data_IF_059506102973
#
_entry.id   IF_059506102973
#
_cell.length_a   1.000
_cell.length_b   1.000
_cell.length_c   1.000
_cell.angle_alpha   90.00
_cell.angle_beta   90.00
_cell.angle_gamma   90.00
#
_symmetry.space_group_name_H-M   'P 1'
#
loop_
_entity.id
_entity.type
_entity.pdbx_description
1 polymer ?
#
# COMPACT_ATOMS: atom_id res chain seq x y z
N UNK A 1 -21.83 -9.57 -26.99
CA UNK A 1 -21.08 -9.70 -24.82
C UNK A 1 -21.08 -8.81 -24.60
N UNK A 2 -21.62 -8.17 -23.62
CA UNK A 2 -21.83 -6.34 -22.93
C UNK A 2 -21.10 -6.61 -21.44
N UNK A 3 -19.68 -6.17 -21.44
CA UNK A 3 -19.07 -5.91 -19.91
C UNK A 3 -19.25 -4.62 -19.39
N UNK A 4 -19.91 -5.27 -17.96
CA UNK A 4 -19.83 -3.24 -17.47
C UNK A 4 -18.24 -3.73 -16.38
N UNK A 5 -17.55 -2.72 -15.96
CA UNK A 5 -16.65 -2.68 -15.26
C UNK A 5 -17.06 -1.61 -14.10
N UNK A 6 -16.92 -1.95 -13.07
CA UNK A 6 -17.41 -0.76 -11.98
C UNK A 6 -16.15 -0.28 -11.08
N UNK A 7 -15.77 1.09 -11.44
CA UNK A 7 -14.86 1.67 -10.85
C UNK A 7 -13.79 2.03 -12.10
N UNK A 8 -13.51 3.40 -12.19
CA UNK A 8 -12.81 3.67 -13.63
C UNK A 8 -11.06 4.33 -12.96
N UNK A 9 -10.51 3.57 -11.92
CA UNK A 9 -9.64 3.15 -11.34
C UNK A 9 -8.33 2.35 -12.19
N UNK A 10 -7.14 2.39 -11.98
CA UNK A 10 -5.89 1.63 -12.24
C UNK A 10 -6.63 0.53 -12.76
N UNK A 11 -6.88 -0.49 -12.05
CA UNK A 11 -7.20 -1.86 -12.52
C UNK A 11 -8.62 -2.45 -13.47
N UNK A 12 -9.89 -1.26 -13.49
CA UNK A 12 -10.55 -1.30 -14.18
C UNK A 12 -10.19 -0.48 -15.70
N UNK A 13 -9.53 0.71 -15.64
CA UNK A 13 -9.43 0.94 -17.29
C UNK A 13 -8.82 0.28 -17.63
N UNK A 14 -7.32 -0.70 -16.55
CA UNK A 14 -6.28 -1.29 -17.89
C UNK A 14 -7.18 -2.74 -18.41
N UNK A 15 -8.54 -3.40 -17.58
CA UNK A 15 -9.04 -4.36 -17.55
C UNK A 15 -10.13 -3.63 -19.08
N UNK A 16 -10.92 -2.93 -19.17
CA UNK A 16 -11.23 -2.21 -20.17
C UNK A 16 -10.45 -1.94 -21.67
N UNK A 17 -9.72 -1.42 -21.65
CA UNK A 17 -8.72 -1.31 -22.74
C UNK A 17 -7.75 -2.33 -22.96
N UNK A 18 -7.50 -3.39 -21.82
CA UNK A 18 -7.29 -5.34 -22.97
C UNK A 18 -8.40 -5.58 -23.09
N UNK A 19 -9.64 -5.20 -22.97
CA UNK A 19 -10.58 -6.06 -23.80
C UNK A 19 -10.58 -5.82 -24.87
N UNK A 20 -10.94 -4.66 -25.27
CA UNK A 20 -11.12 -3.72 -26.38
C UNK A 20 -10.07 -4.27 -27.49
N UNK A 21 -8.60 -3.96 -27.18
CA UNK A 21 -7.50 -4.09 -27.65
C UNK A 21 -7.87 -5.39 -28.31
N UNK A 22 -8.11 -6.78 -27.64
CA UNK A 22 -8.40 -8.06 -28.28
C UNK A 22 -9.31 -8.12 -29.00
N UNK A 23 -10.50 -7.35 -28.58
CA UNK A 23 -11.46 -7.74 -29.40
C UNK A 23 -12.28 -6.04 -29.44
N UNK A 24 -12.32 -6.01 -30.82
CA UNK A 24 -12.99 -4.61 -30.67
C UNK A 24 -14.50 -4.17 -30.93
N UNK A 25 -15.26 -5.64 -30.81
CA UNK A 25 -16.64 -5.59 -31.08
C UNK A 25 -17.61 -6.02 -29.40
N UNK A 26 -16.76 -6.52 -28.68
CA UNK A 26 -16.85 -6.60 -27.43
C UNK A 26 -17.64 -4.97 -26.60
N UNK A 27 -18.86 -5.38 -26.34
CA UNK A 27 -19.29 -4.01 -25.79
C UNK A 27 -18.79 -3.59 -24.44
N UNK A 28 -18.05 -2.46 -23.67
CA UNK A 28 -17.59 -2.02 -22.41
C UNK A 28 -18.22 -0.89 -21.82
N UNK A 29 -18.13 -0.92 -21.12
CA UNK A 29 -18.84 0.42 -20.09
C UNK A 29 -18.03 0.50 -18.98
N UNK A 30 -17.67 1.54 -18.57
CA UNK A 30 -16.92 1.49 -17.29
C UNK A 30 -17.91 2.38 -16.63
N UNK A 31 -18.57 1.90 -15.24
CA UNK A 31 -18.73 2.83 -13.97
C UNK A 31 -17.98 3.78 -13.63
N UNK A 32 -17.73 5.22 -13.25
CA UNK A 32 -17.19 5.83 -12.14
C UNK A 32 -18.29 6.83 -11.56
N UNK A 33 -18.34 6.66 -10.20
CA UNK A 33 -18.79 7.39 -9.41
C UNK A 33 -18.37 8.76 -9.39
N UNK A 34 -16.82 8.87 -9.33
CA UNK A 34 -16.43 10.71 -9.59
C UNK A 34 -16.34 11.01 -10.78
N UNK A 35 -16.26 12.08 -10.91
CA UNK A 35 -16.48 13.03 -11.76
C UNK A 35 -15.40 13.37 -13.13
N UNK A 36 -14.58 12.25 -12.44
CA UNK A 36 -13.15 11.99 -13.50
C UNK A 36 -12.54 10.44 -13.37
N UNK A 37 -12.44 9.81 -13.85
CA UNK A 37 -11.48 8.26 -14.48
C UNK A 37 -10.13 8.44 -13.40
N UNK A 38 -9.25 7.28 -12.87
CA UNK A 38 -7.60 7.66 -12.93
C UNK A 38 -7.19 8.42 -12.14
N UNK A 39 -8.44 9.07 -11.00
CA UNK A 39 -8.14 10.48 -9.72
C UNK A 39 -7.15 9.73 -8.84
N UNK A 40 -7.02 8.63 -8.23
CA UNK A 40 -6.40 8.10 -7.37
C UNK A 40 -4.64 7.68 -8.26
N UNK A 41 -4.39 7.72 -9.06
CA UNK A 41 -3.08 7.69 -9.92
C UNK A 41 -2.00 8.81 -9.72
N UNK A 42 -3.15 10.06 -9.87
CA UNK A 42 -2.76 11.21 -9.72
C UNK A 42 -1.97 11.75 -8.56
N UNK A 43 -2.36 10.99 -6.99
CA UNK A 43 -1.49 11.11 -5.93
C UNK A 43 0.03 10.38 -5.71
N UNK A 44 -0.10 9.25 -6.74
CA UNK A 44 0.91 7.79 -6.52
C UNK A 44 2.18 8.41 -6.68
N UNK A 45 3.33 8.18 -5.85
CA UNK A 45 4.35 7.82 -5.81
C UNK A 45 5.18 9.80 -6.08
N UNK A 46 4.07 10.51 -4.63
CA UNK A 46 4.11 12.10 -4.71
C UNK A 46 3.79 13.04 -5.43
N UNK A 47 3.11 12.51 -6.66
CA UNK A 47 2.61 12.89 -8.19
C UNK A 47 3.53 12.60 -9.20
N UNK A 48 4.14 11.49 -9.08
CA UNK A 48 5.03 11.00 -9.89
C UNK A 48 4.60 9.62 -10.82
N UNK A 49 3.91 8.98 -10.01
CA UNK A 49 3.31 7.53 -10.27
C UNK A 49 4.76 7.01 -10.51
N UNK A 50 4.58 5.94 -9.20
CA UNK A 50 5.98 5.01 -9.38
C UNK A 50 4.95 3.62 -10.08
N UNK A 51 4.74 3.47 -11.46
CA UNK A 51 4.12 3.10 -12.15
C UNK A 51 4.27 1.61 -11.83
N UNK A 52 5.27 0.97 -11.52
CA UNK A 52 5.81 -0.24 -11.05
C UNK A 52 7.18 -0.56 -10.83
N UNK A 53 7.49 -1.97 -10.69
CA UNK A 53 8.71 -1.97 -10.12
C UNK A 53 9.37 -3.22 -10.40
N UNK A 54 10.20 -3.42 -11.38
CA UNK A 54 11.14 -4.50 -11.78
C UNK A 54 11.42 -5.73 -11.01
N UNK A 55 11.67 -5.62 -9.94
CA UNK A 55 12.20 -6.69 -8.76
C UNK A 55 10.59 -6.89 -8.21
N UNK A 56 9.21 -6.62 -8.65
CA UNK A 56 8.08 -7.18 -8.02
C UNK A 56 7.87 -8.51 -8.53
N UNK A 57 8.07 -8.97 -7.35
CA UNK A 57 7.57 -10.62 -6.99
C UNK A 57 6.57 -10.52 -5.52
N UNK A 58 5.94 -11.64 -5.62
CA UNK A 58 5.20 -12.47 -4.28
C UNK A 58 5.44 -11.81 -2.93
N UNK A 59 7.11 -11.78 -2.19
CA UNK A 59 7.72 -11.21 -1.64
C UNK A 59 7.19 -9.83 -0.82
N UNK A 60 6.88 -9.51 -1.81
CA UNK A 60 6.49 -7.93 -1.77
C UNK A 60 5.08 -7.56 -1.48
N UNK A 61 4.40 -8.44 -0.99
CA UNK A 61 3.13 -8.45 -1.17
C UNK A 61 2.54 -9.66 0.46
N UNK A 62 1.55 -8.67 0.41
CA UNK A 62 0.74 -9.62 1.75
C UNK A 62 -0.73 -9.73 1.81
N UNK A 63 -1.23 -10.51 3.14
CA UNK A 63 -2.44 -11.32 2.45
C UNK A 63 -2.78 -12.20 1.60
N UNK A 64 -3.55 -12.61 0.51
CA UNK A 64 -3.50 -14.07 -0.12
C UNK A 64 -2.81 -14.09 -1.31
N UNK A 65 -1.31 -13.75 -1.23
CA UNK A 65 -0.42 -13.97 -1.85
C UNK A 65 -0.20 -14.88 -3.72
N UNK A 66 -0.95 -15.97 -3.09
CA UNK A 66 -1.53 -16.91 -4.22
C UNK A 66 -2.10 -16.52 -5.22
N UNK A 67 -2.84 -15.80 -5.11
CA UNK A 67 -3.57 -14.63 -6.25
C UNK A 67 -2.33 -13.95 -7.65
N UNK A 68 -1.25 -14.24 -6.88
CA UNK A 68 -0.28 -12.83 -8.21
C UNK A 68 0.14 -14.16 -8.83
N UNK A 69 0.32 -15.34 -8.71
CA UNK A 69 1.19 -16.76 -9.04
C UNK A 69 0.79 -16.58 -10.66
N UNK A 70 -0.45 -16.13 -11.39
CA UNK A 70 -0.65 -16.36 -12.95
C UNK A 70 -0.93 -14.92 -13.09
N UNK A 71 -0.84 -14.27 -12.35
CA UNK A 71 -1.31 -12.75 -12.94
C UNK A 71 0.20 -11.95 -13.50
N UNK A 72 0.93 -12.19 -12.29
CA UNK A 72 2.92 -11.82 -12.68
C UNK A 72 3.27 -12.89 -13.53
N UNK A 73 2.74 -13.90 -13.53
CA UNK A 73 3.16 -15.09 -14.95
C UNK A 73 3.14 -14.52 -16.10
N UNK A 74 1.69 -14.33 -16.21
CA UNK A 74 1.51 -13.82 -17.63
C UNK A 74 1.79 -12.13 -17.94
N UNK A 75 1.66 -10.95 -17.15
CA UNK A 75 1.61 -10.01 -16.90
C UNK A 75 2.70 -9.69 -16.17
N UNK A 76 4.18 -10.06 -16.08
CA UNK A 76 5.79 -9.47 -15.17
C UNK A 76 5.84 -7.97 -15.37
N UNK A 77 6.54 -7.22 -14.31
CA UNK A 77 6.16 -5.95 -15.05
C UNK A 77 6.66 -4.95 -15.71
N UNK A 78 7.85 -6.23 -16.79
CA UNK A 78 8.15 -5.96 -18.22
C UNK A 78 7.17 -5.87 -18.66
N UNK A 79 6.29 -6.81 -19.05
CA UNK A 79 5.02 -6.61 -19.94
C UNK A 79 4.18 -5.54 -19.23
N UNK A 80 3.89 -5.44 -18.36
CA UNK A 80 3.39 -3.80 -18.03
C UNK A 80 4.30 -2.61 -18.67
N UNK A 81 5.38 -2.61 -18.68
CA UNK A 81 6.30 -1.14 -19.62
C UNK A 81 6.22 -1.24 -20.20
N UNK A 82 5.97 -2.60 -21.43
CA UNK A 82 5.34 -2.49 -22.38
C UNK A 82 4.61 -2.27 -22.79
N UNK A 83 3.60 -2.84 -22.63
CA UNK A 83 1.74 -2.36 -22.28
C UNK A 83 2.02 -0.56 -22.24
N UNK A 84 2.50 0.07 -21.47
CA UNK A 84 2.32 1.53 -21.65
C UNK A 84 3.24 2.33 -22.03
N UNK A 85 4.05 1.18 -23.04
CA UNK A 85 5.22 2.19 -24.11
C UNK A 85 4.25 2.42 -24.93
N UNK A 86 3.39 1.06 -25.69
CA UNK A 86 3.14 1.13 -26.91
C UNK A 86 1.49 1.61 -26.74
N UNK A 87 0.83 2.89 -25.44
CA UNK A 87 0.08 3.65 -25.46
C UNK A 87 0.79 5.25 -25.48
N UNK A 88 2.60 5.21 -25.54
CA UNK A 88 3.31 6.63 -25.97
C UNK A 88 3.60 6.46 -24.76
N UNK A 89 3.19 6.06 -23.57
CA UNK A 89 4.67 6.34 -22.69
C UNK A 89 5.95 6.07 -22.26
N UNK A 90 6.72 6.61 -22.43
CA UNK A 90 7.98 6.39 -22.35
C UNK A 90 8.28 5.89 -20.61
N UNK A 91 9.24 5.17 -20.14
CA UNK A 91 9.25 4.69 -18.27
C UNK A 91 10.77 5.02 -18.35
N UNK A 92 11.57 5.03 -17.19
CA UNK A 92 12.64 4.81 -16.37
C UNK A 92 12.37 4.11 -15.28
N UNK A 93 13.58 3.18 -15.42
CA UNK A 93 13.91 2.68 -13.65
C UNK A 93 14.90 3.75 -12.85
N UNK A 94 14.40 3.93 -11.67
CA UNK A 94 15.29 4.40 -10.58
C UNK A 94 16.01 3.31 -9.60
N UNK A 95 16.37 3.63 -8.20
CA UNK A 95 17.09 3.17 -7.58
C UNK A 95 15.97 2.07 -6.67
N UNK A 96 16.36 1.07 -6.66
CA UNK A 96 15.63 -0.51 -6.37
C UNK A 96 14.29 -0.51 -7.04
N UNK A 97 14.37 -0.34 -8.51
CA UNK A 97 13.73 -0.96 -9.20
C UNK A 97 12.67 -0.54 -9.89
N UNK A 98 11.90 0.92 -9.09
CA UNK A 98 10.92 1.54 -9.29
C UNK A 98 10.78 2.12 -10.65
N UNK A 99 10.15 2.53 -11.44
CA UNK A 99 10.01 2.65 -12.10
C UNK A 99 8.76 3.74 -12.73
N UNK A 100 8.90 4.63 -13.71
CA UNK A 100 8.21 6.40 -13.56
C UNK A 100 8.20 6.40 -14.84
N UNK A 101 7.10 7.52 -15.31
CA UNK A 101 7.05 8.10 -16.68
C UNK A 101 8.57 9.33 -16.44
N UNK A 102 8.98 8.85 -17.81
CA UNK A 102 10.59 9.70 -18.31
C UNK A 102 10.19 11.12 -17.69
N UNK A 103 8.54 11.40 -17.89
CA UNK A 103 8.34 13.26 -17.92
C UNK A 103 8.11 13.43 -16.41
N UNK A 104 8.09 12.13 -15.39
CA UNK A 104 8.19 12.35 -13.49
C UNK A 104 6.66 13.01 -13.30
N UNK A 105 5.84 12.93 -14.07
CA UNK A 105 4.71 13.06 -13.72
C UNK A 105 3.14 12.29 -13.90
N UNK A 106 2.68 12.04 -12.92
CA UNK A 106 1.47 11.03 -12.86
C UNK A 106 0.18 11.45 -14.01
N UNK A 107 0.27 12.62 -14.20
CA UNK A 107 -0.57 13.01 -15.53
C UNK A 107 -0.19 12.36 -16.87
N UNK A 108 0.79 12.06 -17.23
CA UNK A 108 1.52 11.23 -18.23
C UNK A 108 0.90 10.42 -18.39
N UNK A 109 0.28 9.35 -16.96
CA UNK A 109 0.46 8.13 -16.99
C UNK A 109 -1.46 8.34 -17.48
N UNK A 110 -2.04 9.12 -16.49
CA UNK A 110 -3.65 9.59 -16.99
C UNK A 110 -4.04 9.17 -18.31
N UNK A 111 -2.88 10.81 -18.82
CA UNK A 111 -3.42 11.01 -20.32
C UNK A 111 -3.10 9.93 -21.21
N UNK A 112 -1.86 8.72 -21.55
CA UNK A 112 -2.17 7.88 -21.94
C UNK A 112 -3.51 7.01 -22.03
N UNK A 113 -3.73 6.39 -20.69
CA UNK A 113 -4.88 5.77 -20.68
C UNK A 113 -6.22 6.75 -21.43
N UNK A 114 -6.02 8.37 -21.38
CA UNK A 114 -7.34 8.80 -21.66
C UNK A 114 -7.17 8.49 -23.25
N UNK A 115 -6.29 8.98 -23.78
CA UNK A 115 -6.15 8.72 -24.92
C UNK A 115 -6.61 7.48 -25.64
N UNK A 116 -5.82 6.53 -25.05
CA UNK A 116 -6.43 5.17 -25.44
C UNK A 116 -8.10 4.39 -25.27
N UNK A 117 -8.70 4.92 -23.65
CA UNK A 117 -10.00 4.85 -23.72
C UNK A 117 -10.68 5.53 -25.00
N UNK A 118 -10.18 6.74 -24.98
CA UNK A 118 -11.10 7.58 -26.67
C UNK A 118 -10.68 7.56 -27.90
N UNK A 119 -10.04 6.46 -27.97
CA UNK A 119 -9.38 6.04 -29.61
C UNK A 119 -9.92 4.94 -29.32
N UNK A 120 -10.04 3.45 -28.71
CA UNK A 120 -10.84 2.64 -29.29
C UNK A 120 -12.36 2.31 -28.86
N UNK A 121 -12.78 4.11 -27.91
CA UNK A 121 -14.22 3.83 -28.26
C UNK A 121 -14.78 3.03 -26.78
N UNK A 122 -14.14 3.12 -25.71
CA UNK A 122 -14.46 2.62 -24.38
C UNK A 122 -15.94 3.72 -24.04
N UNK A 123 -16.92 2.98 -23.67
CA UNK A 123 -17.77 3.99 -22.62
C UNK A 123 -17.64 4.62 -21.22
N UNK A 124 -17.63 5.71 -20.75
CA UNK A 124 -17.41 5.48 -19.33
C UNK A 124 -18.36 6.41 -19.27
N UNK A 125 -19.32 6.20 -18.22
CA UNK A 125 -20.34 7.19 -17.40
C UNK A 125 -19.48 7.38 -16.15
N UNK A 126 -18.96 8.70 -16.47
CA UNK A 126 -18.54 8.75 -14.94
C UNK A 126 -20.14 9.96 -13.81
N UNK A 127 -19.31 10.40 -12.48
CA UNK A 127 -21.11 10.57 -11.72
C UNK A 127 -21.81 9.84 -11.45
N UNK A 128 -21.90 7.93 -11.96
CA UNK A 128 -22.52 7.51 -11.94
C UNK A 128 -21.63 6.23 -10.91
N UNK A 129 -23.04 6.34 -9.98
CA UNK A 129 -22.39 5.08 -8.67
C UNK A 129 -23.09 4.33 -9.04
N UNK A 130 -22.88 2.88 -9.12
CA UNK A 130 -23.12 1.48 -8.77
C UNK A 130 -23.66 1.15 -7.59
N UNK A 131 -24.95 1.09 -6.83
CA UNK A 131 -25.43 1.42 -5.50
C UNK A 131 -26.18 -0.14 -5.47
N UNK A 132 -26.79 -0.91 -6.12
CA UNK A 132 -27.63 -1.88 -6.47
C UNK A 132 -27.02 -2.83 -7.77
N UNK A 133 -26.74 -4.46 -7.55
CA UNK A 133 -26.43 -5.21 -8.32
C UNK A 133 -27.43 -6.63 -8.23
N UNK A 134 -28.77 -7.02 -9.21
CA UNK A 134 -29.23 -8.43 -8.87
C UNK A 134 -28.86 -8.95 -10.21
N UNK A 135 -28.36 -10.16 -10.05
CA UNK A 135 -27.86 -11.28 -10.65
C UNK A 135 -29.67 -12.05 -11.49
N UNK A 136 -29.46 -12.16 -12.61
CA UNK A 136 -30.82 -13.41 -13.06
C UNK A 136 -29.62 -14.13 -13.64
N UNK A 137 -30.40 -15.59 -14.67
CA UNK A 137 -30.09 -16.22 -15.23
C UNK A 137 -28.51 -16.10 -15.57
N UNK A 138 -28.88 -15.26 -16.77
CA UNK A 138 -27.88 -15.01 -17.90
C UNK A 138 -27.06 -13.30 -17.80
N UNK A 139 -27.59 -12.72 -16.93
CA UNK A 139 -27.12 -10.94 -16.67
C UNK A 139 -27.25 -10.65 -15.72
N UNK A 140 -26.19 -9.65 -15.54
CA UNK A 140 -26.41 -8.60 -14.20
C UNK A 140 -27.59 -7.36 -14.24
N UNK A 141 -27.95 -6.68 -13.70
CA UNK A 141 -28.77 -5.72 -14.21
C UNK A 141 -28.48 -4.55 -12.71
N UNK A 142 -27.95 -3.74 -13.17
CA UNK A 142 -27.10 -2.50 -12.40
C UNK A 142 -28.29 -1.41 -12.35
N UNK A 143 -28.27 -0.92 -10.77
CA UNK A 143 -29.17 -0.12 -10.48
C UNK A 143 -30.87 0.02 -11.02
N UNK A 144 -31.18 -1.18 -12.02
CA UNK A 144 -32.54 -1.67 -12.24
C UNK A 144 -32.28 -0.77 -13.83
N UNK A 145 -31.35 -0.58 -14.48
CA UNK A 145 -31.01 0.11 -15.62
C UNK A 145 -30.31 -0.71 -16.71
N UNK A 146 -29.36 -0.79 -15.92
CA UNK A 146 -28.17 -1.08 -16.90
C UNK A 146 -27.86 -2.68 -17.12
N UNK A 147 -27.99 -3.27 -18.10
CA UNK A 147 -27.84 -4.56 -18.46
C UNK A 147 -26.22 -5.12 -18.54
N UNK A 148 -25.42 -5.73 -18.30
CA UNK A 148 -24.05 -6.86 -18.32
C UNK A 148 -23.88 -8.25 -18.61
N UNK A 149 -23.80 -8.56 -19.37
CA UNK A 149 -23.49 -10.33 -19.55
C UNK A 149 -22.17 -10.27 -18.30
N UNK A 150 -21.58 -9.54 -18.42
CA UNK A 150 -20.08 -9.90 -17.35
C UNK A 150 -20.27 -8.95 -16.74
N UNK A 151 -19.80 -8.63 -15.34
CA UNK A 151 -19.34 -7.97 -14.51
C UNK A 151 -18.01 -7.88 -13.56
N UNK A 152 -17.07 -6.64 -13.87
CA UNK A 152 -15.74 -6.71 -13.04
C UNK A 152 -15.73 -5.26 -12.09
N UNK A 153 -15.33 -5.89 -10.95
CA UNK A 153 -15.55 -5.36 -9.76
C UNK A 153 -14.07 -4.48 -9.74
N UNK A 154 -13.26 -3.59 -9.90
CA UNK A 154 -12.56 -3.08 -10.13
C UNK A 154 -12.49 -1.47 -9.11
N UNK A 155 -13.25 -1.16 -8.28
CA UNK A 155 -13.41 -0.09 -7.65
C UNK A 155 -12.70 0.09 -6.46
N UNK A 156 -11.55 -0.64 -6.09
CA UNK A 156 -10.74 -0.51 -4.89
C UNK A 156 -10.88 -0.98 -3.96
N UNK A 157 -9.87 -0.90 -2.59
CA UNK A 157 -10.55 -1.06 -1.30
C UNK A 157 -11.82 0.47 -0.53
N UNK A 158 -10.96 0.30 0.74
CA UNK A 158 -11.17 1.40 1.33
C UNK A 158 -10.16 2.94 1.92
N UNK A 159 -9.06 2.54 1.20
CA UNK A 159 -8.30 3.40 1.64
C UNK A 159 -8.37 4.79 0.56
N UNK A 160 -7.68 6.42 0.99
CA UNK A 160 -7.89 7.30 0.07
C UNK A 160 -9.14 7.71 -0.70
N UNK A 161 -10.27 7.78 0.49
CA UNK A 161 -11.72 8.13 0.36
C UNK A 161 -11.72 9.03 -0.66
N UNK A 162 -11.32 10.35 -0.07
CA UNK A 162 -10.83 11.52 -1.00
C UNK A 162 -10.83 11.42 -2.78
N UNK A 163 -9.84 10.14 -3.30
CA UNK A 163 -9.56 9.71 -4.46
C UNK A 163 -10.89 8.29 -5.38
N UNK A 164 -12.19 8.69 -4.27
CA UNK A 164 -13.45 7.80 -4.87
C UNK A 164 -13.04 6.21 -3.89
N UNK A 165 -12.30 5.75 -3.01
CA UNK A 165 -12.48 4.40 -2.58
C UNK A 165 -12.86 3.98 -1.35
N UNK A 166 -13.66 4.12 -0.96
CA UNK A 166 -14.78 3.78 0.75
C UNK A 166 -15.22 2.66 0.78
N UNK A 167 -14.46 1.80 0.32
CA UNK A 167 -15.52 0.33 0.56
C UNK A 167 -16.59 -0.02 0.45
N UNK A 168 -16.97 0.27 -0.74
CA UNK A 168 -18.45 0.46 -1.04
C UNK A 168 -19.08 -0.83 -1.70
N UNK A 169 -18.40 -1.27 -2.76
CA UNK A 169 -18.34 -2.26 -3.45
C UNK A 169 -18.66 -3.38 -2.71
N UNK A 170 -17.52 -3.58 -1.58
CA UNK A 170 -17.62 -4.53 -0.47
C UNK A 170 -19.65 -4.89 0.51
N UNK A 171 -19.77 -4.18 -0.25
CA UNK A 171 -21.78 -4.31 0.33
C UNK A 171 -22.26 -4.56 -1.25
N UNK A 172 -21.66 -4.21 -2.48
CA UNK A 172 -22.36 -4.99 -3.19
C UNK A 172 -22.24 -6.47 -3.66
N UNK A 173 -20.83 -6.99 -2.95
CA UNK A 173 -20.24 -8.08 -2.96
C UNK A 173 -20.65 -9.01 -2.25
N UNK A 174 -20.67 -8.79 -1.13
CA UNK A 174 -22.00 -9.46 0.23
C UNK A 174 -22.84 -9.74 0.14
N UNK A 175 -23.40 -8.88 -1.04
CA UNK A 175 -25.25 -8.64 -1.71
C UNK A 175 -25.35 -9.97 -2.49
N UNK A 176 -24.38 -10.01 -3.55
CA UNK A 176 -23.79 -11.57 -3.89
C UNK A 176 -23.62 -12.72 -3.84
N UNK A 177 -23.33 -12.75 -2.20
CA UNK A 177 -23.21 -13.52 -1.53
C UNK A 177 -21.39 -14.24 -1.28
N UNK A 178 -20.74 -13.14 -2.11
CA UNK A 178 -19.43 -13.09 -1.74
C UNK A 178 -18.85 -12.79 -0.63
N UNK A 179 -17.96 -13.81 0.35
CA UNK A 179 -17.37 -13.41 1.81
C UNK A 179 -16.18 -12.36 1.37
N UNK A 180 -15.72 -11.78 2.22
CA UNK A 180 -14.82 -10.57 2.69
C UNK A 180 -14.30 -10.61 4.16
N UNK A 181 -12.74 -10.38 3.71
CA UNK A 181 -12.04 -10.25 4.86
C UNK A 181 -12.48 -9.04 5.15
N UNK A 182 -12.38 -8.32 6.43
CA UNK A 182 -12.94 -7.23 7.47
C UNK A 182 -11.50 -6.31 6.47
N UNK A 183 -12.04 -5.22 6.15
CA UNK A 183 -11.09 -3.61 5.61
C UNK A 183 -10.34 -3.33 6.85
N UNK A 184 -8.86 -3.37 6.52
CA UNK A 184 -8.03 -2.63 8.09
C UNK A 184 -7.46 -1.36 6.67
N UNK A 185 -6.94 -0.23 7.23
CA UNK A 185 -5.85 0.45 6.62
C UNK A 185 -4.70 -0.23 6.94
N UNK A 186 -3.77 -0.21 6.02
CA UNK A 186 -2.24 -0.69 5.67
C UNK A 186 -1.36 0.57 4.68
N UNK A 187 -0.30 0.26 4.76
CA UNK A 187 0.60 1.60 4.71
C UNK A 187 0.05 3.25 5.03
N UNK A 188 0.31 3.15 6.43
CA UNK A 188 -0.06 4.22 7.29
C UNK A 188 0.74 4.51 8.06
N UNK A 189 0.51 5.42 9.39
CA UNK A 189 1.63 5.65 10.33
C UNK A 189 0.79 4.83 11.41
N UNK A 190 1.75 4.44 12.33
CA UNK A 190 1.65 3.79 13.54
C UNK A 190 1.28 5.08 14.81
N UNK A 191 -0.10 4.77 15.42
CA UNK A 191 -0.24 5.23 16.75
C UNK A 191 0.71 4.37 17.95
N UNK A 192 1.79 5.22 18.84
CA UNK A 192 2.19 5.18 19.69
C UNK A 192 1.66 5.40 21.24
N UNK A 193 1.52 4.63 22.24
CA UNK A 193 0.71 5.29 23.60
C UNK A 193 1.56 6.03 24.26
N UNK A 194 0.94 7.31 24.54
CA UNK A 194 1.95 7.88 25.27
C UNK A 194 3.02 8.55 24.49
N UNK A 195 2.94 8.46 23.33
CA UNK A 195 4.47 9.62 22.97
C UNK A 195 3.90 10.83 23.01
N UNK A 196 5.49 11.39 23.37
CA UNK A 196 6.13 12.73 23.26
C UNK A 196 5.75 13.64 22.35
N UNK A 197 5.31 14.45 22.34
CA UNK A 197 4.80 15.70 21.28
C UNK A 197 6.17 16.50 21.06
N UNK A 198 7.08 16.42 21.80
CA UNK A 198 8.77 16.97 21.53
C UNK A 198 9.40 16.62 20.53
N UNK A 199 9.32 15.63 20.05
CA UNK A 199 9.63 14.64 18.85
C UNK A 199 8.85 14.90 17.66
N UNK A 200 7.93 15.75 17.70
CA UNK A 200 7.19 16.26 16.34
C UNK A 200 8.32 16.49 15.33
N UNK A 201 8.47 15.90 14.24
CA UNK A 201 8.86 16.55 12.69
C UNK A 201 10.19 15.78 12.76
N UNK A 202 10.93 15.36 13.57
CA UNK A 202 11.96 14.90 13.58
C UNK A 202 11.88 13.32 12.61
N UNK A 203 13.14 13.94 11.99
CA UNK A 203 13.60 12.02 10.82
C UNK A 203 14.91 11.64 11.51
N UNK A 204 14.91 10.20 11.54
CA UNK A 204 15.99 9.71 11.91
C UNK A 204 16.11 8.10 10.98
N UNK A 205 17.23 8.01 10.50
CA UNK A 205 17.42 6.34 9.78
C UNK A 205 17.45 5.19 11.26
N UNK A 206 16.04 4.93 11.48
CA UNK A 206 16.45 2.97 12.07
C UNK A 206 16.26 2.26 11.52
N UNK A 207 16.66 1.03 12.53
CA UNK A 207 15.95 -0.40 11.96
C UNK A 207 14.68 -0.47 12.59
N UNK A 208 13.89 -0.58 12.48
CA UNK A 208 12.38 -0.98 13.38
C UNK A 208 12.18 -2.08 13.12
N UNK A 209 11.65 -2.74 14.31
CA UNK A 209 11.08 -4.18 14.26
C UNK A 209 9.96 -4.23 14.85
N UNK A 210 8.71 -5.13 14.57
CA UNK A 210 7.63 -5.45 15.10
C UNK A 210 7.82 -6.47 15.87
N UNK A 211 6.86 -6.63 16.81
CA UNK A 211 6.18 -7.43 17.87
C UNK A 211 5.21 -7.70 18.02
N UNK A 212 4.51 -9.07 18.03
CA UNK A 212 3.26 -9.31 18.09
C UNK A 212 3.19 -10.26 19.26
N UNK A 213 2.43 -10.41 20.08
CA UNK A 213 2.60 -11.12 21.36
C UNK A 213 4.42 -11.79 21.62
N UNK A 214 4.99 -11.07 21.43
CA UNK A 214 6.57 -11.62 21.82
C UNK A 214 7.32 -11.72 20.67
N UNK A 215 6.34 -12.46 19.01
CA UNK A 215 6.97 -12.82 17.70
C UNK A 215 7.62 -11.70 17.20
N UNK A 216 9.04 -11.62 16.54
CA UNK A 216 9.21 -10.79 15.44
C UNK A 216 8.40 -11.17 14.12
N UNK A 217 7.82 -10.28 13.85
CA UNK A 217 6.68 -10.10 13.24
C UNK A 217 7.48 -9.34 11.26
N UNK A 218 8.41 -8.41 11.78
CA UNK A 218 8.68 -8.01 10.39
C UNK A 218 9.48 -6.66 10.69
N UNK A 219 10.92 -6.56 10.24
CA UNK A 219 11.85 -5.71 10.63
C UNK A 219 12.51 -5.20 9.00
N UNK A 220 12.47 -3.87 9.46
CA UNK A 220 13.44 -2.94 8.24
C UNK A 220 14.36 -1.61 8.48
N UNK A 221 15.20 -1.65 8.09
CA UNK A 221 15.84 -0.36 8.27
C UNK A 221 15.54 0.86 7.01
N UNK A 222 15.68 2.10 7.77
CA UNK A 222 15.17 3.21 7.02
C UNK A 222 14.42 4.41 7.18
N UNK A 223 13.94 5.39 6.73
CA UNK A 223 13.88 6.78 7.44
C UNK A 223 12.69 6.36 7.89
N UNK A 224 12.39 6.69 9.38
CA UNK A 224 11.51 6.84 10.46
C UNK A 224 11.15 8.41 10.40
N UNK A 225 10.05 8.65 10.42
CA UNK A 225 9.51 9.89 10.99
C UNK A 225 8.74 9.70 12.04
N UNK A 226 9.26 11.13 12.76
CA UNK A 226 8.43 11.09 14.45
C UNK A 226 7.30 11.88 14.20
N UNK A 227 5.78 11.75 14.94
CA UNK A 227 4.71 12.46 14.55
C UNK A 227 4.14 12.72 16.15
N UNK A 228 3.18 13.54 16.44
CA UNK A 228 2.15 13.56 17.33
C UNK A 228 1.77 12.69 17.84
N UNK A 229 1.41 11.49 17.12
CA UNK A 229 0.58 10.35 17.05
C UNK A 229 1.64 9.16 17.12
N UNK A 230 2.63 9.12 17.05
CA UNK A 230 3.46 8.08 17.09
C UNK A 230 4.58 8.36 16.14
N UNK A 231 4.46 7.12 15.22
CA UNK A 231 5.46 7.32 14.07
C UNK A 231 4.99 7.01 12.65
N UNK A 232 5.85 7.18 11.45
CA UNK A 232 5.69 7.12 10.17
C UNK A 232 6.82 6.82 9.27
N UNK A 233 7.06 6.65 8.28
CA UNK A 233 7.89 6.36 7.34
C UNK A 233 7.98 4.70 6.52
N UNK A 234 8.71 4.67 5.82
CA UNK A 234 8.48 3.55 4.77
C UNK A 234 9.07 2.29 5.83
N UNK A 235 9.44 1.90 6.58
CA UNK A 235 9.91 0.71 7.55
C UNK A 235 8.67 0.62 8.25
N UNK A 236 7.93 2.11 8.79
CA UNK A 236 6.60 2.04 9.83
C UNK A 236 5.34 1.80 8.93
N UNK A 237 5.37 2.31 7.90
CA UNK A 237 4.25 1.68 6.69
C UNK A 237 3.96 0.54 6.55
N UNK A 238 4.82 0.18 5.93
CA UNK A 238 5.05 -1.40 5.35
C UNK A 238 4.76 -2.26 6.81
N UNK A 239 5.29 -2.16 8.11
CA UNK A 239 4.47 -3.13 8.88
C UNK A 239 2.90 -2.72 9.49
N UNK A 240 2.84 -1.36 9.31
CA UNK A 240 1.10 -1.34 9.70
C UNK A 240 -0.29 -1.73 9.72
N UNK A 241 -0.04 -2.39 8.49
CA UNK A 241 -0.93 -3.77 8.35
C UNK A 241 -0.83 -4.91 9.18
N UNK A 242 0.30 -4.92 9.82
CA UNK A 242 0.30 -6.18 10.75
C UNK A 242 -0.17 -5.52 11.72
N UNK A 243 0.07 -4.38 12.20
CA UNK A 243 -1.05 -3.86 13.58
C UNK A 243 -2.19 -3.58 13.72
N UNK A 244 -2.42 -3.18 12.53
CA UNK A 244 -4.00 -3.18 11.87
C UNK A 244 -4.83 -4.60 12.25
N UNK A 245 -3.77 -5.57 12.05
CA UNK A 245 -4.97 -6.86 11.67
C UNK A 245 -4.76 -7.65 13.08
N UNK A 246 -3.54 -7.12 14.06
CA UNK A 246 -3.60 -7.58 15.34
C UNK A 246 -4.09 -7.11 16.51
N UNK A 247 -5.21 -5.64 16.11
CA UNK A 247 -5.75 -4.96 17.01
C UNK A 247 -5.91 -6.14 18.06
N UNK A 248 -5.86 -5.35 19.22
CA UNK A 248 -6.35 -5.64 20.97
C UNK A 248 -4.80 -6.75 21.24
N UNK A 249 -3.86 -6.88 20.12
CA UNK A 249 -2.86 -8.00 20.78
C UNK A 249 -2.03 -7.26 21.74
N UNK A 250 -0.33 -7.89 22.04
CA UNK A 250 0.22 -6.83 22.77
C UNK A 250 1.32 -6.46 21.14
N UNK A 251 1.27 -4.83 20.95
CA UNK A 251 2.01 -5.26 20.02
C UNK A 251 3.38 -4.10 20.70
N UNK A 252 4.37 -4.68 20.26
CA UNK A 252 5.80 -3.78 20.62
C UNK A 252 6.50 -3.36 19.25
N UNK A 253 6.58 -2.21 18.99
CA UNK A 253 7.58 -1.79 17.99
C UNK A 253 8.82 -1.49 19.26
N UNK A 254 10.17 -1.78 18.34
CA UNK A 254 11.58 -1.62 18.31
C UNK A 254 11.79 -0.91 17.60
N UNK A 255 12.69 0.15 17.81
CA UNK A 255 13.45 1.19 17.28
C UNK A 255 15.21 1.05 17.40
N UNK A 256 15.91 0.90 16.61
CA UNK A 256 17.21 0.70 16.82
C UNK A 256 17.73 2.30 16.27
N UNK A 257 17.62 3.24 16.61
CA UNK A 257 18.11 4.64 16.69
C UNK A 257 19.34 5.05 15.69
N UNK A 258 20.43 3.93 16.19
CA UNK A 258 21.49 4.26 15.15
C UNK A 258 22.09 2.50 14.42
N UNK A 259 21.45 2.61 13.62
CA UNK A 259 21.41 0.74 13.07
C UNK A 259 23.09 0.21 13.09
N UNK A 260 24.13 1.74 12.54
CA UNK A 260 25.07 1.73 11.97
C UNK A 260 26.30 1.58 13.02
N UNK A 261 25.85 1.43 14.13
CA UNK A 261 26.52 2.00 15.51
C UNK A 261 26.50 0.87 16.53
N UNK A 262 27.29 -0.21 17.07
CA UNK A 262 26.74 -1.19 17.92
C UNK A 262 26.94 -0.63 19.52
N UNK A 263 26.12 -0.95 20.33
CA UNK A 263 25.75 -1.16 22.08
C UNK A 263 26.99 -0.54 22.54
N UNK A 264 27.74 -0.95 22.12
CA UNK A 264 29.27 -1.65 23.30
C UNK A 264 29.96 -0.26 22.86
N UNK A 265 30.35 -0.11 20.77
CA UNK A 265 30.68 1.11 20.50
C UNK A 265 30.23 2.48 20.89
N UNK A 266 28.71 2.28 20.86
CA UNK A 266 28.16 4.13 21.44
C UNK A 266 28.64 3.92 22.99
N UNK A 267 28.46 3.30 23.72
CA UNK A 267 28.71 2.97 25.16
C UNK A 267 29.96 3.78 25.60
N UNK A 268 31.46 2.89 24.79
CA UNK A 268 32.74 3.77 24.46
C UNK A 268 33.06 5.18 24.32
N UNK A 269 32.40 5.31 23.41
CA UNK A 269 32.47 6.96 22.79
C UNK A 269 31.67 7.28 23.98
N UNK A 270 30.45 7.24 24.50
CA UNK A 270 29.64 8.44 25.16
C UNK A 270 30.60 7.95 27.02
N UNK A 271 31.26 7.20 27.00
CA UNK A 271 32.14 7.28 28.30
C UNK A 271 33.41 7.94 28.06
N UNK A 272 33.99 8.00 26.61
CA UNK A 272 35.19 9.05 26.44
C UNK A 272 34.80 10.30 26.29
N UNK A 273 33.74 10.77 25.93
CA UNK A 273 33.21 12.19 26.33
C UNK A 273 33.15 12.38 27.39
N UNK A 274 32.46 11.82 28.57
CA UNK A 274 32.45 11.99 29.92
C UNK A 274 32.83 12.43 30.42
N UNK A 275 34.54 11.92 30.58
CA UNK A 275 36.37 11.56 30.74
C UNK A 275 36.67 13.38 30.04
N UNK A 276 36.47 13.70 28.85
CA UNK A 276 37.04 15.19 28.50
C UNK A 276 36.34 16.28 28.74
N UNK A 277 34.85 15.79 28.59
CA UNK A 277 34.11 17.32 28.66
C UNK A 277 33.45 16.92 30.25
N UNK A 278 33.73 16.67 31.09
CA UNK A 278 32.91 17.00 32.40
C UNK A 278 31.67 17.70 32.53
N UNK A 279 31.77 18.89 32.52
CA UNK A 279 30.52 20.18 32.45
C UNK A 279 29.83 20.24 31.18
N UNK A 280 29.80 19.43 30.33
CA UNK A 280 29.10 19.38 29.30
C UNK A 280 27.64 19.04 29.55
N UNK A 281 26.67 19.40 29.18
CA UNK A 281 25.07 18.76 29.91
C UNK A 281 24.99 17.48 29.35
N UNK A 282 24.42 16.45 29.53
CA UNK A 282 23.93 15.32 28.63
C UNK A 282 23.11 15.49 27.26
N UNK A 283 22.50 16.94 27.27
CA UNK A 283 21.73 17.12 25.86
C UNK A 283 22.87 17.40 24.81
N UNK A 284 23.88 18.02 25.54
CA UNK A 284 24.79 18.88 24.62
C UNK A 284 25.76 17.36 23.92
N UNK A 285 26.33 16.21 24.90
CA UNK A 285 26.72 15.42 24.68
C UNK A 285 26.28 14.71 23.25
N UNK A 286 25.00 13.91 23.69
CA UNK A 286 24.16 13.14 22.75
C UNK A 286 23.48 13.72 21.35
N UNK A 287 24.16 15.33 21.32
CA UNK A 287 23.38 16.32 19.82
C UNK A 287 24.47 16.02 19.19
N UNK A 288 25.20 15.44 18.69
CA UNK A 288 26.52 14.90 18.41
C UNK A 288 26.09 13.26 17.32
N UNK A 289 24.85 12.88 18.08
CA UNK A 289 25.00 11.39 17.79
C UNK A 289 23.36 11.23 17.45
N UNK A 290 22.69 11.74 17.70
CA UNK A 290 21.15 11.84 17.12
C UNK A 290 20.58 13.22 17.04
N UNK A 291 19.44 13.30 16.29
CA UNK A 291 18.46 15.01 16.23
C UNK A 291 18.44 15.19 17.44
N UNK A 292 18.56 17.05 18.03
CA UNK A 292 18.42 16.89 19.45
C UNK A 292 17.06 16.48 20.38
N UNK A 293 16.09 16.53 19.96
CA UNK A 293 14.54 16.40 20.46
C UNK A 293 14.41 14.97 20.73
N UNK A 294 15.17 14.13 19.69
CA UNK A 294 15.17 12.62 20.01
C UNK A 294 16.36 12.01 20.74
N UNK A 295 17.72 12.65 21.01
CA UNK A 295 18.28 12.53 21.77
C UNK A 295 17.81 12.91 23.34
N UNK A 296 17.08 14.01 23.51
CA UNK A 296 16.67 14.80 24.76
C UNK A 296 15.39 13.89 25.47
N UNK A 297 14.27 13.13 24.27
CA UNK A 297 13.58 12.40 24.52
C UNK A 297 14.35 10.21 25.27
N UNK A 298 15.45 10.01 24.29
CA UNK A 298 16.47 9.06 24.63
C UNK A 298 16.82 9.12 26.02
N UNK A 299 17.50 10.30 26.45
CA UNK A 299 17.75 10.59 28.11
C UNK A 299 17.08 10.71 28.88
N UNK A 300 15.98 11.18 28.81
CA UNK A 300 14.72 11.33 29.48
C UNK A 300 13.93 9.68 29.94
N UNK A 301 14.01 9.11 28.58
CA UNK A 301 13.54 7.54 29.15
C UNK A 301 14.80 6.33 29.56
N UNK A 302 15.84 7.26 29.94
CA UNK A 302 17.21 6.57 30.60
C UNK A 302 16.69 7.43 31.60
N UNK A 303 16.27 8.00 32.16
CA UNK A 303 16.30 8.88 33.69
C UNK A 303 17.56 9.26 33.92
N UNK A 304 17.87 10.25 32.52
CA UNK A 304 19.63 10.68 32.22
C UNK A 304 18.10 12.46 32.33
N UNK A 305 18.62 13.36 33.62
CA UNK A 305 17.99 14.76 32.30
C UNK A 305 18.77 15.61 32.12
N UNK A 306 18.36 16.18 30.89
CA UNK A 306 18.65 16.94 29.43
C UNK A 306 20.20 17.86 30.27
N UNK A 307 19.78 18.68 31.17
CA UNK A 307 20.62 19.65 31.53
C UNK A 307 21.84 19.14 32.88
N UNK A 308 21.63 18.01 33.19
CA UNK A 308 22.55 17.26 33.88
C UNK A 308 23.90 17.12 33.41
N UNK A 309 25.18 18.07 34.30
CA UNK A 309 26.58 17.83 33.06
C UNK A 309 26.52 16.14 33.15
N UNK A 310 27.33 15.98 31.87
CA UNK A 310 27.54 14.76 31.74
C UNK A 310 28.51 14.03 32.29
N UNK A 311 29.55 14.65 33.46
CA UNK A 311 30.46 14.11 34.31
C UNK A 311 29.99 13.65 35.45
N UNK A 312 28.26 13.84 35.47
CA UNK A 312 28.30 13.57 37.09
C UNK A 312 26.97 12.38 36.57
N UNK A 313 26.74 11.63 35.63
CA UNK A 313 25.84 11.08 35.13
C UNK A 313 26.64 9.48 35.44
N UNK A 314 26.08 8.29 36.20
CA UNK A 314 26.91 7.40 36.42
C UNK A 314 27.34 6.51 35.37
N UNK A 315 28.52 5.57 35.12
CA UNK A 315 28.78 4.98 33.78
C UNK A 315 27.69 4.04 33.67
N UNK A 316 26.86 3.22 34.75
CA UNK A 316 25.47 2.21 34.69
C UNK A 316 24.56 3.03 33.56
N UNK A 317 24.76 4.26 33.68
CA UNK A 317 22.95 4.93 33.19
C UNK A 317 23.95 5.50 31.80
N UNK A 318 24.74 5.78 31.56
CA UNK A 318 25.24 5.92 30.44
C UNK A 318 25.41 4.32 29.02
N UNK A 319 25.69 3.56 29.90
CA UNK A 319 25.70 2.10 29.45
C UNK A 319 24.07 1.66 29.35
N UNK A 320 22.86 2.07 30.10
CA UNK A 320 21.42 1.93 29.87
C UNK A 320 20.93 2.97 29.06
N UNK A 321 21.59 4.11 28.67
CA UNK A 321 20.94 5.06 27.67
C UNK A 321 21.83 4.33 26.46
N UNK A 322 22.57 3.58 26.12
CA UNK A 322 23.31 3.04 25.19
C UNK A 322 22.56 1.76 24.51
N UNK A 323 21.71 1.08 25.73
CA UNK A 323 21.02 -0.51 25.16
C UNK A 323 19.76 0.43 24.81
N UNK A 324 18.61 1.61 25.14
CA UNK A 324 17.92 2.32 25.02
C UNK A 324 17.76 2.54 23.53
N UNK A 325 18.74 3.72 23.35
CA UNK A 325 19.02 4.44 22.02
C UNK A 325 19.01 2.59 20.98
N UNK A 326 19.25 1.46 21.21
CA UNK A 326 19.77 0.28 20.10
C UNK A 326 18.59 -0.50 20.41
N UNK A 327 17.82 0.04 21.56
CA UNK A 327 16.21 -0.98 21.72
C UNK A 327 15.13 0.24 22.32
N UNK A 328 14.55 0.99 21.70
CA UNK A 328 13.75 1.97 22.13
C UNK A 328 12.10 1.13 21.67
N UNK A 329 11.87 0.88 23.14
CA UNK A 329 10.57 0.20 22.96
C UNK A 329 9.50 0.68 23.15
N UNK A 330 8.31 0.74 21.57
CA UNK A 330 7.32 1.46 21.31
C UNK A 330 6.09 0.91 21.55
N UNK A 331 4.64 0.95 22.55
CA UNK A 331 3.75 0.72 22.45
C UNK A 331 2.85 0.82 21.81
N UNK A 332 2.61 0.08 20.80
CA UNK A 332 1.82 -0.03 19.20
C UNK A 332 0.52 0.19 19.74
N UNK A 333 -0.62 0.88 19.58
CA UNK A 333 -2.38 1.12 20.11
C UNK A 333 -2.87 0.85 18.72
N UNK A 334 -2.32 1.17 17.74
CA UNK A 334 -3.15 1.03 16.24
C UNK A 334 -2.41 1.50 15.36
N UNK A 335 -3.29 1.96 13.91
CA UNK A 335 -2.84 2.76 12.70
C UNK A 335 -3.69 4.14 12.89
N UNK A 336 -3.02 4.72 11.89
CA UNK A 336 -4.12 5.76 11.71
C UNK A 336 -5.21 5.52 10.27
N UNK A 337 -6.32 6.01 10.54
CA UNK A 337 -7.23 5.82 9.40
C UNK A 337 -7.00 5.60 8.29
N UNK A 338 -8.23 5.09 7.09
CA UNK A 338 -8.31 4.51 5.82
C UNK A 338 -7.97 6.00 5.39
N UNK A 339 -8.33 7.56 5.98
CA UNK A 339 -8.24 8.66 5.14
C UNK A 339 -6.82 8.96 5.25
N UNK A 340 -5.55 8.18 5.86
CA UNK A 340 -4.13 8.51 5.48
C UNK A 340 -3.48 7.51 5.29
N UNK A 341 -4.40 6.53 4.77
CA UNK A 341 -4.12 4.84 4.32
C UNK A 341 -3.66 5.19 2.78
N UNK A 342 -2.20 4.32 2.74
CA UNK A 342 -2.20 4.22 0.96
C UNK A 342 -3.39 2.79 0.15
N UNK A 343 -3.12 1.67 1.30
CA UNK A 343 -3.98 1.08 0.65
C UNK A 343 -4.64 0.06 1.89
N UNK A 344 -5.82 -0.52 1.48
CA UNK A 344 -6.36 -1.51 2.12
C UNK A 344 -5.60 -2.90 2.27
N UNK A 345 -5.80 -3.37 3.59
CA UNK A 345 -5.46 -5.05 3.99
C UNK A 345 -7.03 -5.23 3.65
N UNK A 346 -7.20 -6.81 3.76
CA UNK A 346 -8.56 -7.01 3.43
C UNK A 346 -9.67 -7.26 2.28
N UNK A 347 -10.37 -7.37 1.81
CA UNK A 347 -11.16 -7.94 0.73
C UNK A 347 -11.48 -9.23 0.45
N UNK A 348 -11.98 -9.34 -1.10
CA UNK A 348 -12.47 -10.62 -1.16
C UNK A 348 -11.07 -11.82 -1.26
N UNK A 349 -11.13 -12.76 -0.20
CA UNK A 349 -10.27 -13.86 -0.40
C UNK A 349 -10.16 -15.00 -1.19
N UNK A 350 -9.32 -15.52 -1.42
CA UNK A 350 -8.78 -16.15 -2.89
C UNK A 350 -9.32 -17.46 -2.58
N UNK A 351 -10.41 -18.06 -1.57
CA UNK A 351 -11.27 -18.74 -1.25
C UNK A 351 -12.62 -19.17 -2.29
N UNK A 352 -13.08 -17.42 -2.94
CA UNK A 352 -14.07 -16.67 -2.90
C UNK A 352 -13.67 -16.67 -4.67
N UNK A 353 -12.22 -16.52 -5.41
CA UNK A 353 -12.18 -16.67 -6.69
C UNK A 353 -11.40 -17.43 -7.24
N UNK A 354 -11.36 -17.84 -8.54
CA UNK A 354 -10.56 -18.79 -9.36
C UNK A 354 -9.41 -17.78 -9.34
N UNK A 355 -8.17 -18.42 -9.17
CA UNK A 355 -6.66 -17.97 -9.14
C UNK A 355 -6.36 -17.29 -10.45
N UNK A 356 -6.60 -18.21 -11.49
CA UNK A 356 -6.55 -18.24 -12.49
C UNK A 356 -6.76 -17.25 -13.45
N UNK A 357 -8.62 -16.58 -13.13
CA UNK A 357 -9.31 -15.90 -14.56
C UNK A 357 -9.84 -14.96 -13.17
N UNK A 358 -9.26 -14.61 -11.98
CA UNK A 358 -10.46 -13.50 -10.98
C UNK A 358 -11.65 -13.69 -11.45
N UNK A 359 -12.23 -14.69 -11.68
CA UNK A 359 -13.49 -14.88 -11.43
C UNK A 359 -13.94 -15.47 -9.91
N UNK A 360 -15.34 -14.85 -9.26
CA UNK A 360 -16.48 -15.32 -8.33
C UNK A 360 -16.33 -16.72 -8.46
N UNK A 361 -16.15 -17.99 -7.33
CA UNK A 361 -16.32 -18.75 -7.75
C UNK A 361 -17.67 -19.39 -7.87
N UNK A 362 -19.10 -18.20 -6.81
CA UNK A 362 -20.25 -18.80 -6.55
C UNK A 362 -20.93 -18.06 -7.95
N UNK A 363 -19.99 -16.79 -8.25
CA UNK A 363 -21.38 -16.15 -8.83
C UNK A 363 -20.53 -15.83 -10.30
N UNK A 364 -20.83 -16.73 -11.35
CA UNK A 364 -20.59 -16.90 -12.54
C UNK A 364 -20.24 -15.81 -13.10
N UNK A 365 -19.52 -14.98 -14.39
CA UNK A 365 -19.21 -14.02 -15.23
C UNK A 365 -19.34 -13.06 -14.24
N UNK A 366 -19.15 -12.39 -12.93
CA UNK A 366 -18.51 -11.86 -11.65
C UNK A 366 -17.04 -12.05 -11.43
N UNK A 367 -16.37 -11.09 -12.07
CA UNK A 367 -14.69 -10.78 -12.10
C UNK A 367 -14.57 -10.06 -10.71
N UNK A 368 -13.56 -9.64 -10.01
CA UNK A 368 -12.73 -9.00 -9.04
C UNK A 368 -11.19 -8.41 -9.16
N UNK A 369 -10.71 -7.45 -9.52
CA UNK A 369 -9.45 -6.83 -9.72
C UNK A 369 -8.89 -5.80 -9.14
N UNK A 370 -7.92 -6.01 -8.94
CA UNK A 370 -7.10 -4.59 -8.39
C UNK A 370 -7.24 -4.72 -6.66
N UNK A 371 -7.53 -3.58 -6.21
CA UNK A 371 -7.22 -3.64 -4.04
C UNK A 371 -9.00 -4.20 -3.40
N UNK A 372 -9.80 -4.39 -4.65
CA UNK A 372 -11.15 -5.19 -4.06
C UNK A 372 -10.60 -6.77 -3.44
N UNK A 373 -9.43 -7.45 -4.10
CA UNK A 373 -8.98 -8.54 -3.47
C UNK A 373 -8.05 -8.31 -2.47
N UNK A 374 -8.16 -9.64 -1.61
CA UNK A 374 -7.49 -9.45 -0.51
C UNK A 374 -5.86 -9.46 -0.64
N UNK A 375 -5.23 -9.18 -0.84
CA UNK A 375 -3.43 -8.77 -1.51
C UNK A 375 -3.63 -7.29 -1.70
N UNK A 376 -2.11 -6.97 -0.62
CA UNK A 376 -2.06 -5.38 -1.08
C UNK A 376 -0.17 -5.90 -0.91
N UNK A 377 0.76 -4.73 -1.65
CA UNK A 377 1.93 -4.65 -1.92
C UNK A 377 2.62 -3.75 -0.63
N UNK A 378 3.47 -4.07 -0.93
CA UNK A 378 4.60 -2.84 0.33
C UNK A 378 4.94 -1.73 -0.67
N UNK A 379 5.38 -0.46 -0.05
CA UNK A 379 6.02 0.34 -0.82
C UNK A 379 6.84 0.12 -1.76
N UNK A 380 6.60 0.78 -2.90
CA UNK A 380 7.55 0.38 -4.22
C UNK A 380 7.21 0.41 -5.34
N UNK A 381 5.75 0.90 -6.11
CA UNK A 381 5.15 0.81 -6.85
C UNK A 381 4.53 -0.96 -7.27
N UNK A 382 4.92 -1.79 -6.27
CA UNK A 382 4.20 -2.92 -6.19
C UNK A 382 2.48 -2.71 -6.18
N UNK A 383 1.45 -2.19 -5.41
CA UNK A 383 0.08 -2.13 -5.98
C UNK A 383 -0.38 -1.64 -7.12
N UNK A 384 0.45 -0.67 -8.22
CA UNK A 384 0.26 -0.47 -9.46
C UNK A 384 0.52 -1.46 -10.18
N UNK A 385 1.67 -2.44 -10.16
CA UNK A 385 1.58 -3.31 -10.65
C UNK A 385 0.87 -4.57 -10.50
N UNK A 386 0.38 -5.36 -9.28
CA UNK A 386 -0.89 -5.87 -9.09
C UNK A 386 -2.54 -5.24 -10.04
N UNK A 387 -2.63 -4.32 -9.50
CA UNK A 387 -3.82 -3.26 -10.43
C UNK A 387 -3.39 -3.60 -11.98
N UNK A 388 -2.72 -3.36 -12.87
CA UNK A 388 -2.41 -3.46 -14.47
C UNK A 388 -2.33 -4.92 -14.34
N UNK A 389 -1.50 -5.91 -13.82
CA UNK A 389 -1.69 -7.19 -14.30
C UNK A 389 -3.16 -7.78 -13.67
N UNK A 390 -3.55 -7.58 -12.93
CA UNK A 390 -4.93 -8.04 -12.38
C UNK A 390 -5.94 -7.77 -13.75
N UNK A 391 -6.07 -6.64 -13.76
CA UNK A 391 -6.99 -5.87 -15.11
C UNK A 391 -6.88 -6.64 -16.21
N UNK A 392 -5.28 -6.80 -16.53
CA UNK A 392 -5.06 -7.64 -17.72
C UNK A 392 -5.66 -9.17 -17.62
N UNK A 393 -5.45 -10.04 -16.97
CA UNK A 393 -5.35 -11.35 -16.67
C UNK A 393 -7.36 -11.78 -16.32
N UNK A 394 -8.02 -10.79 -15.97
CA UNK A 394 -9.04 -10.77 -15.68
C UNK A 394 -9.86 -10.17 -17.53
N UNK A 395 -9.78 -9.63 -18.15
CA UNK A 395 -9.71 -9.30 -19.55
C UNK A 395 -9.08 -10.37 -20.52
N UNK A 396 -8.55 -10.83 -20.24
CA UNK A 396 -7.93 -12.48 -20.98
C UNK A 396 -8.95 -13.60 -20.32
N UNK A 397 -9.30 -13.52 -19.29
CA UNK A 397 -9.90 -14.67 -19.08
C UNK A 397 -11.84 -14.79 -19.52
N UNK A 398 -12.18 -13.59 -19.71
CA UNK A 398 -13.59 -13.31 -20.16
C UNK A 398 -13.59 -13.20 -22.02
N UNK A 399 -12.20 -12.80 -22.43
CA UNK A 399 -12.34 -12.98 -23.87
C UNK A 399 -12.44 -14.82 -24.14
N UNK A 400 -11.63 -15.71 -23.39
CA UNK A 400 -11.65 -16.97 -23.26
C UNK A 400 -12.55 -17.25 -23.67
N UNK A 401 -13.61 -17.36 -22.32
CA UNK A 401 -14.88 -17.63 -22.30
C UNK A 401 -15.89 -17.45 -23.34
N UNK A 402 -15.84 -16.51 -23.83
CA UNK A 402 -16.61 -15.92 -25.41
C UNK A 402 -16.63 -16.98 -26.29
N UNK A 403 -15.11 -17.15 -26.27
CA UNK A 403 -14.30 -18.18 -27.51
C UNK A 403 -14.86 -19.57 -27.47
N UNK A 404 -15.23 -19.77 -26.33
CA UNK A 404 -15.39 -21.53 -26.24
C UNK A 404 -17.10 -21.93 -26.58
N UNK A 405 -18.35 -20.29 -26.17
CA UNK A 405 -19.19 -20.10 -26.08
C UNK A 405 -19.58 -20.37 -28.20
N UNK A 406 -18.58 -19.48 -28.26
CA UNK A 406 -19.14 -19.32 -30.06
C UNK A 406 -18.83 -20.73 -30.88
N UNK A 407 -17.82 -21.60 -30.25
CA UNK A 407 -17.36 -22.58 -30.57
C UNK A 407 -18.15 -24.00 -30.24
N UNK A 408 -19.28 -24.07 -29.40
CA UNK A 408 -20.49 -25.14 -29.04
C UNK A 408 -21.91 -24.71 -29.78
#
# INVERSE_FOLDING_TARGET
>A
MEVAVIGGGASGITCAVALKQQNRNIGVTVYEKMPRILKKILVTGNGRCNLTNENSSKDFFRGDTEILTDAFSKYPPKSNIEFFNSLGLLTRTEAQGRVYPVSGQASAVVNALLCEVKSIGIKVLTDTEITEIKRTQNEFLLNGSYKADKLVIASGGSAARAQGTDGGSFKLLKSLGVKIVPPVPALTGVIIDGFPKSVKGVRNICTAELFVDGESRYKEKGEVQFNDYGVSGIPIMQLSGIVAENKGGNITLCLDLLPDINENELAKFLLSQKKKYTDKTAEETVSGILPKALGSYALLASNIKNAQPIGDVPDGKIKAFSSKVKNLQLKAVGVRGFEFAQVTSGGVPKSEINLHTLECKNVKGLYVTGEAVNVYGLCGGHNLQWAWSSGRLCAEAILKENTVVKNK
#
